data_IF_778726406372
#
_entry.id   IF_778726406372
#
_cell.length_a   1.000
_cell.length_b   1.000
_cell.length_c   1.000
_cell.angle_alpha   90.00
_cell.angle_beta   90.00
_cell.angle_gamma   90.00
#
_symmetry.space_group_name_H-M   'P 1'
#
loop_
_entity.id
_entity.type
_entity.pdbx_description
1 polymer ?
#
# COMPACT_ATOMS: atom_id res chain seq x y z
N UNK A 1 -40.17 -8.67 24.17
CA UNK A 1 -40.16 -7.97 25.11
C UNK A 1 -42.25 -7.84 25.00
N UNK A 2 -42.67 -7.50 24.22
CA UNK A 2 -44.22 -7.17 24.00
C UNK A 2 -45.13 -8.44 23.95
N UNK A 3 -44.48 -9.81 23.85
CA UNK A 3 -44.70 -10.83 23.87
C UNK A 3 -44.48 -11.25 25.92
N UNK A 4 -44.05 -10.64 26.18
CA UNK A 4 -44.27 -11.43 27.61
C UNK A 4 -45.03 -10.78 28.50
N UNK A 5 -45.38 -9.37 27.92
CA UNK A 5 -46.36 -8.05 28.78
C UNK A 5 -47.29 -7.42 28.09
N UNK A 6 -47.91 -8.46 27.11
CA UNK A 6 -49.00 -8.30 25.87
C UNK A 6 -49.98 -7.15 27.00
N UNK A 7 -50.60 -7.08 27.96
CA UNK A 7 -51.11 -6.72 28.68
C UNK A 7 -50.64 -5.05 29.39
N UNK A 8 -49.58 -4.53 29.07
CA UNK A 8 -48.49 -3.13 29.55
C UNK A 8 -48.62 -2.40 28.09
N UNK A 9 -48.71 -2.88 27.13
CA UNK A 9 -48.70 -2.33 25.63
C UNK A 9 -49.95 -1.45 25.46
N UNK A 10 -49.84 0.07 25.35
CA UNK A 10 -51.07 0.90 25.35
C UNK A 10 -51.10 0.69 23.59
N UNK A 11 -52.66 -0.02 23.09
CA UNK A 11 -53.28 0.14 21.86
C UNK A 11 -53.25 1.19 21.43
N UNK A 12 -52.64 1.57 20.34
CA UNK A 12 -52.39 2.64 19.41
C UNK A 12 -51.12 2.94 18.46
N UNK A 13 -50.68 4.31 18.23
CA UNK A 13 -49.54 4.12 17.76
C UNK A 13 -48.76 5.40 18.71
N UNK A 14 -47.53 4.76 19.48
CA UNK A 14 -46.55 5.31 20.43
C UNK A 14 -45.46 4.82 20.07
N UNK A 15 -44.88 6.25 20.43
CA UNK A 15 -42.82 6.21 20.74
C UNK A 15 -42.72 4.47 21.12
N UNK A 16 -41.81 3.95 20.47
CA UNK A 16 -41.25 2.31 20.55
C UNK A 16 -40.42 2.87 21.89
N UNK A 17 -39.59 3.82 22.07
CA UNK A 17 -39.05 3.81 23.62
C UNK A 17 -39.88 4.11 25.04
N UNK A 18 -41.44 4.68 24.63
CA UNK A 18 -42.09 4.99 25.49
C UNK A 18 -43.09 3.98 26.20
N UNK A 19 -43.36 2.56 25.00
CA UNK A 19 -43.85 1.44 24.88
C UNK A 19 -42.78 0.61 25.77
N UNK A 20 -41.51 0.94 25.26
CA UNK A 20 -40.02 -0.42 25.95
C UNK A 20 -40.30 -0.53 27.31
N UNK A 21 -40.20 1.37 28.22
CA UNK A 21 -39.94 1.58 28.75
C UNK A 21 -40.93 0.94 29.45
N UNK A 22 -42.44 0.92 29.95
CA UNK A 22 -43.59 0.40 30.58
C UNK A 22 -43.31 -0.55 30.53
N UNK A 23 -42.91 -1.67 29.64
CA UNK A 23 -42.67 -3.13 29.29
C UNK A 23 -41.60 -3.53 30.42
N UNK A 24 -40.76 -2.88 30.62
CA UNK A 24 -39.86 -3.35 31.21
C UNK A 24 -39.58 -2.71 33.10
N UNK A 25 -40.41 -1.94 33.03
CA UNK A 25 -41.02 -1.64 34.30
C UNK A 25 -42.26 -2.69 35.02
N UNK A 26 -42.75 -2.69 33.81
CA UNK A 26 -43.86 -3.99 34.20
C UNK A 26 -42.92 -5.66 34.64
N UNK A 27 -41.78 -5.67 33.98
CA UNK A 27 -40.94 -6.91 33.98
C UNK A 27 -40.43 -7.11 35.22
N UNK A 28 -39.86 -6.15 36.08
CA UNK A 28 -39.05 -5.59 37.26
C UNK A 28 -37.77 -5.87 37.03
N UNK A 29 -37.54 -5.59 35.61
CA UNK A 29 -35.81 -5.61 35.25
C UNK A 29 -35.05 -4.42 36.34
N UNK A 30 -33.82 -4.89 36.98
CA UNK A 30 -32.80 -3.30 37.70
C UNK A 30 -32.52 -2.61 35.88
N UNK A 31 -32.92 -1.16 36.30
CA UNK A 31 -32.68 0.25 35.44
C UNK A 31 -30.97 -0.52 35.19
N UNK A 32 -30.10 -0.69 36.11
CA UNK A 32 -28.87 -1.22 35.80
C UNK A 32 -28.46 -2.12 34.78
N UNK A 33 -29.60 -3.17 34.47
CA UNK A 33 -29.31 -4.17 33.50
C UNK A 33 -29.28 -4.05 32.14
N UNK A 34 -30.32 -2.89 32.01
CA UNK A 34 -30.70 -2.36 30.54
C UNK A 34 -30.52 -0.35 30.27
N UNK A 35 -30.00 -0.40 29.09
CA UNK A 35 -30.17 0.48 28.84
C UNK A 35 -31.25 0.85 27.29
N UNK A 36 -31.93 2.34 26.80
CA UNK A 36 -32.06 2.46 25.84
C UNK A 36 -31.13 3.39 25.03
N UNK A 37 -30.78 2.65 24.36
CA UNK A 37 -29.51 3.27 23.28
C UNK A 37 -29.02 3.06 21.86
N UNK A 38 -29.19 3.95 20.91
CA UNK A 38 -28.84 3.56 19.31
C UNK A 38 -28.13 2.31 19.35
N UNK A 39 -28.17 1.38 18.97
CA UNK A 39 -27.28 -0.06 18.66
C UNK A 39 -25.62 0.69 18.59
N UNK A 40 -24.53 0.07 19.05
CA UNK A 40 -23.32 0.66 18.69
C UNK A 40 -23.28 -0.91 17.35
N UNK A 41 -23.24 0.36 16.33
CA UNK A 41 -23.58 -0.43 15.16
C UNK A 41 -22.16 -1.18 14.40
N UNK A 42 -21.01 -0.45 15.05
CA UNK A 42 -19.69 -1.29 14.47
C UNK A 42 -18.63 -1.71 15.46
N UNK A 43 -18.26 -2.49 15.30
CA UNK A 43 -17.67 -3.66 15.62
C UNK A 43 -16.03 -3.52 15.19
N UNK A 44 -15.04 -3.81 16.35
CA UNK A 44 -13.83 -4.29 15.13
C UNK A 44 -12.91 -4.85 16.34
N UNK A 45 -12.33 -5.97 15.69
CA UNK A 45 -11.49 -6.84 16.30
C UNK A 45 -10.03 -6.31 17.04
N UNK A 46 -9.84 -6.77 18.08
CA UNK A 46 -8.50 -5.72 18.47
C UNK A 46 -7.10 -6.04 17.87
N UNK A 47 -7.24 -7.59 17.39
CA UNK A 47 -5.62 -7.95 16.73
C UNK A 47 -6.13 -7.45 15.51
N UNK A 48 -6.82 -7.54 14.58
CA UNK A 48 -6.81 -7.27 13.15
C UNK A 48 -6.74 -5.37 13.09
N UNK A 49 -7.69 -4.62 13.98
CA UNK A 49 -7.71 -3.57 13.98
C UNK A 49 -5.98 -2.89 14.58
N UNK A 50 -5.45 -3.34 15.73
CA UNK A 50 -4.26 -2.38 15.71
C UNK A 50 -3.33 -2.46 14.51
N UNK A 51 -3.17 -2.97 13.59
CA UNK A 51 -2.65 -3.45 12.72
C UNK A 51 -2.63 -2.39 11.75
N UNK A 52 -4.14 -2.18 11.54
CA UNK A 52 -4.88 -1.60 10.22
C UNK A 52 -4.44 0.18 11.04
N UNK A 53 -4.74 0.34 12.01
CA UNK A 53 -4.67 1.53 12.19
C UNK A 53 -3.19 2.15 13.06
N UNK A 54 -2.45 1.38 13.24
CA UNK A 54 -1.08 1.86 13.66
C UNK A 54 -0.64 2.75 12.80
N UNK A 55 -1.11 3.53 11.51
CA UNK A 55 -0.79 4.35 10.83
C UNK A 55 -1.03 6.05 11.07
N UNK A 56 -2.19 5.56 11.68
CA UNK A 56 -2.36 7.02 12.09
C UNK A 56 -1.67 7.32 13.24
N UNK A 57 -1.22 6.64 14.33
CA UNK A 57 0.46 7.08 15.45
C UNK A 57 1.22 5.88 15.83
N UNK A 58 2.55 5.82 14.80
CA UNK A 58 3.46 4.78 14.31
C UNK A 58 4.59 5.18 15.67
N UNK A 59 4.50 6.11 16.05
CA UNK A 59 5.31 6.36 17.33
C UNK A 59 5.21 5.49 18.76
N UNK A 60 3.58 5.43 19.21
CA UNK A 60 3.37 5.08 20.37
C UNK A 60 3.16 3.57 20.53
N UNK A 61 3.53 2.58 19.47
CA UNK A 61 3.62 1.34 19.70
C UNK A 61 5.17 0.85 19.31
N UNK A 62 5.71 0.25 20.73
CA UNK A 62 6.95 -0.32 20.58
C UNK A 62 6.65 -1.35 19.47
N UNK A 63 7.71 -1.67 18.81
CA UNK A 63 8.10 -2.65 17.38
C UNK A 63 8.46 -4.19 18.46
N UNK A 64 7.61 -4.20 19.42
CA UNK A 64 8.00 -5.62 19.42
C UNK A 64 6.41 -6.22 20.16
N UNK A 65 6.03 -7.55 20.53
CA UNK A 65 5.06 -7.83 20.75
C UNK A 65 4.05 -7.13 22.03
N UNK A 66 3.35 -6.61 22.32
CA UNK A 66 2.37 -5.78 22.96
C UNK A 66 0.63 -6.80 22.80
N UNK A 67 0.30 -6.57 24.11
CA UNK A 67 -1.17 -7.38 23.97
C UNK A 67 -2.18 -6.68 23.31
N UNK A 68 -3.17 -6.65 22.57
CA UNK A 68 -3.88 -6.10 21.50
C UNK A 68 -4.94 -5.10 22.19
N UNK A 69 -5.28 -5.25 23.39
CA UNK A 69 -5.94 -4.49 24.44
C UNK A 69 -5.54 -3.53 24.61
N UNK A 70 -3.79 -3.39 25.35
CA UNK A 70 -3.25 -2.39 25.62
C UNK A 70 -2.77 -1.45 24.43
N UNK A 71 -2.72 -2.33 23.25
CA UNK A 71 -2.15 -1.44 21.98
C UNK A 71 -3.33 -0.53 21.84
N UNK A 72 -4.57 -1.31 21.84
CA UNK A 72 -5.54 -0.63 21.30
C UNK A 72 -5.92 0.69 22.12
N UNK A 73 -6.17 0.47 23.30
CA UNK A 73 -6.12 1.60 24.18
C UNK A 73 -5.39 2.36 24.07
N UNK A 74 -4.28 2.54 23.43
CA UNK A 74 -2.63 3.57 23.65
C UNK A 74 -3.51 4.07 22.37
N UNK A 75 -3.77 3.24 21.04
CA UNK A 75 -4.05 3.92 19.79
C UNK A 75 -4.86 5.20 20.09
N UNK A 76 -6.09 4.64 20.95
CA UNK A 76 -7.65 5.08 20.61
C UNK A 76 -7.30 6.51 21.72
N UNK A 77 -6.43 6.16 22.71
CA UNK A 77 -5.51 7.69 23.69
C UNK A 77 -4.75 8.54 22.21
N UNK A 78 -4.23 7.82 21.49
CA UNK A 78 -3.48 9.11 21.09
C UNK A 78 -4.24 9.48 19.65
N UNK A 79 -5.63 9.25 19.07
CA UNK A 79 -6.25 9.41 18.00
C UNK A 79 -7.09 10.10 18.64
N UNK A 80 -7.53 10.80 19.91
CA UNK A 80 -7.94 11.80 20.49
C UNK A 80 -9.46 11.62 20.56
N UNK A 81 -9.72 10.76 20.44
CA UNK A 81 -11.38 10.12 20.64
C UNK A 81 -12.03 9.99 22.13
N UNK A 82 -13.17 10.90 22.21
CA UNK A 82 -13.19 10.91 23.58
C UNK A 82 -14.30 9.50 24.31
N UNK A 83 -13.98 9.38 25.55
CA UNK A 83 -14.25 8.23 26.00
C UNK A 83 -16.11 7.82 25.97
N UNK A 84 -16.53 8.18 25.85
CA UNK A 84 -17.80 8.48 25.29
C UNK A 84 -18.13 7.93 24.03
N UNK A 85 -17.48 7.76 22.99
CA UNK A 85 -17.21 7.56 21.73
C UNK A 85 -17.27 6.21 21.55
N UNK A 86 -16.54 5.25 22.75
CA UNK A 86 -16.18 4.03 22.35
C UNK A 86 -16.06 3.00 23.74
N UNK A 87 -16.00 1.82 23.45
CA UNK A 87 -15.91 0.63 24.37
C UNK A 87 -15.34 -0.37 24.11
N UNK A 88 -14.55 -0.54 25.03
CA UNK A 88 -13.20 -1.60 24.72
C UNK A 88 -13.99 -2.77 25.41
N UNK A 89 -14.10 -3.57 24.94
CA UNK A 89 -14.56 -5.25 25.19
C UNK A 89 -13.07 -6.12 25.03
N UNK A 90 -13.44 -7.25 25.54
CA UNK A 90 -12.38 -8.45 26.10
C UNK A 90 -11.79 -8.82 24.02
N UNK A 91 -13.18 -9.37 23.04
CA UNK A 91 -12.59 -9.44 22.15
C UNK A 91 -12.99 -8.74 21.00
N UNK A 92 -13.53 -6.99 20.97
CA UNK A 92 -14.16 -6.29 20.42
C UNK A 92 -13.99 -4.97 20.56
N UNK A 93 -14.25 -3.77 20.13
CA UNK A 93 -13.71 -2.20 20.37
C UNK A 93 -15.60 -2.19 19.67
N UNK A 94 -16.05 -1.41 20.31
CA UNK A 94 -17.03 -1.24 20.33
C UNK A 94 -17.32 0.46 19.88
N UNK A 95 -17.84 1.50 18.71
CA UNK A 95 -17.70 2.45 18.66
C UNK A 95 -18.88 3.08 18.15
N UNK A 96 -19.12 4.58 18.49
CA UNK A 96 -20.03 5.18 17.99
C UNK A 96 -20.63 5.41 16.71
N UNK A 97 -22.11 5.46 16.03
CA UNK A 97 -21.96 5.91 14.63
C UNK A 97 -21.22 7.16 14.14
N UNK A 98 -20.34 6.90 13.20
CA UNK A 98 -20.06 8.01 12.64
C UNK A 98 -18.22 7.94 12.95
N UNK A 99 -18.04 7.50 14.17
CA UNK A 99 -16.28 7.66 14.88
C UNK A 99 -15.87 6.93 13.63
N UNK A 100 -16.20 5.62 13.52
CA UNK A 100 -15.43 4.65 12.62
C UNK A 100 -14.96 5.22 11.18
N UNK A 101 -16.20 6.09 10.77
CA UNK A 101 -15.86 6.59 9.39
C UNK A 101 -14.50 7.84 9.40
N UNK A 102 -14.67 8.51 10.44
CA UNK A 102 -13.83 9.61 10.64
C UNK A 102 -12.35 9.23 10.69
N UNK A 103 -12.31 7.84 11.53
CA UNK A 103 -11.09 6.72 11.41
C UNK A 103 -10.30 6.35 10.21
N UNK A 104 -11.46 5.90 9.32
CA UNK A 104 -11.20 5.29 7.88
C UNK A 104 -10.66 6.68 7.02
N UNK A 105 -11.28 7.95 7.00
CA UNK A 105 -10.86 9.14 6.24
C UNK A 105 -9.86 9.40 6.61
N UNK A 106 -9.24 9.43 7.84
CA UNK A 106 -7.93 9.95 8.38
C UNK A 106 -6.94 8.93 7.94
N UNK A 107 -7.03 7.03 8.13
CA UNK A 107 -6.02 6.68 7.74
C UNK A 107 -5.72 6.47 6.25
N UNK A 108 -6.97 7.24 5.48
CA UNK A 108 -6.79 6.91 4.29
C UNK A 108 -5.99 8.31 3.72
N UNK A 109 -6.33 9.62 4.15
CA UNK A 109 -5.36 10.54 4.05
C UNK A 109 -3.61 10.39 4.12
N UNK A 110 -3.63 9.62 5.49
CA UNK A 110 -2.13 9.42 5.49
C UNK A 110 -1.73 8.28 4.41
N UNK A 111 -2.41 7.50 4.11
CA UNK A 111 -2.29 6.00 2.88
C UNK A 111 -1.84 6.61 1.91
N UNK A 112 -2.68 7.12 1.26
CA UNK A 112 -2.72 8.92 0.03
C UNK A 112 -1.42 9.36 -0.09
N UNK A 113 -0.40 9.93 0.81
CA UNK A 113 0.50 10.54 1.19
C UNK A 113 1.89 9.38 0.82
N UNK A 114 1.67 8.16 1.11
CA UNK A 114 2.49 7.18 1.13
C UNK A 114 2.37 6.52 -0.32
N UNK A 115 1.34 6.26 -0.41
CA UNK A 115 1.29 5.58 -2.14
C UNK A 115 1.51 6.89 -3.09
N UNK A 116 1.70 7.94 -2.51
CA UNK A 116 2.14 9.02 -3.81
C UNK A 116 3.44 8.87 -3.67
N UNK A 117 3.75 8.70 -2.60
CA UNK A 117 5.54 8.36 -2.66
C UNK A 117 5.91 7.29 -3.39
N UNK A 118 5.22 6.04 -3.07
CA UNK A 118 5.93 4.56 -3.49
C UNK A 118 5.70 4.88 -5.22
N UNK A 119 4.37 5.67 -5.77
CA UNK A 119 4.19 5.48 -7.11
C UNK A 119 5.52 6.38 -7.47
N UNK A 120 5.86 7.32 -7.08
CA UNK A 120 6.84 7.84 -7.16
C UNK A 120 8.17 7.27 -7.71
N UNK A 121 8.39 6.86 -6.20
CA UNK A 121 9.44 6.14 -6.79
C UNK A 121 9.45 5.11 -7.93
N UNK A 122 8.37 4.50 -8.05
CA UNK A 122 8.33 3.11 -8.89
C UNK A 122 8.60 4.10 -10.12
N UNK A 123 8.16 5.52 -10.73
CA UNK A 123 7.95 6.03 -11.74
C UNK A 123 9.12 6.37 -11.90
N UNK A 124 9.88 6.81 -11.33
CA UNK A 124 11.58 7.40 -11.04
C UNK A 124 12.46 6.52 -12.17
N UNK A 125 12.09 5.27 -11.11
CA UNK A 125 13.17 3.84 -11.43
C UNK A 125 12.87 3.70 -13.05
N UNK A 126 11.68 3.29 -13.32
CA UNK A 126 11.33 2.76 -14.23
C UNK A 126 12.05 4.19 -15.67
N UNK A 127 11.98 5.09 -15.09
CA UNK A 127 12.65 6.62 -16.01
C UNK A 127 14.52 6.00 -16.41
N UNK A 128 14.55 5.86 -15.23
CA UNK A 128 16.02 5.67 -15.17
C UNK A 128 16.63 4.28 -15.62
N UNK A 129 15.90 3.73 -15.65
CA UNK A 129 16.62 2.39 -16.37
C UNK A 129 16.02 2.44 -17.96
N UNK A 130 15.08 2.44 -18.56
CA UNK A 130 15.05 3.41 -20.08
C UNK A 130 16.00 3.93 -20.26
N UNK A 131 16.39 5.26 -19.56
CA UNK A 131 17.10 5.94 -20.20
C UNK A 131 18.58 6.05 -20.47
N UNK A 132 19.29 4.50 -18.92
CA UNK A 132 20.07 3.78 -19.33
C UNK A 132 19.91 3.82 -20.69
N UNK A 133 19.78 2.94 -21.09
CA UNK A 133 19.86 2.12 -22.43
C UNK A 133 19.75 2.99 -23.72
N UNK A 134 19.05 4.24 -23.49
CA UNK A 134 19.17 4.91 -24.39
C UNK A 134 19.92 5.61 -24.58
N UNK A 135 20.65 5.89 -24.04
CA UNK A 135 22.68 6.36 -23.27
C UNK A 135 23.20 5.32 -24.00
N UNK A 136 23.42 4.29 -23.63
CA UNK A 136 24.07 3.44 -24.77
C UNK A 136 23.98 2.98 -26.11
N UNK A 137 22.91 2.99 -26.03
CA UNK A 137 22.32 3.01 -27.79
C UNK A 137 23.23 4.68 -27.94
N UNK A 138 22.80 5.87 -27.71
CA UNK A 138 23.68 7.07 -28.60
C UNK A 138 24.51 7.14 -28.25
N UNK A 139 25.51 6.34 -27.52
CA UNK A 139 27.17 6.49 -27.55
C UNK A 139 27.74 5.06 -28.53
N UNK A 140 26.57 4.26 -28.92
CA UNK A 140 27.57 3.08 -29.96
C UNK A 140 26.87 4.05 -31.11
N UNK A 141 25.82 4.38 -31.08
CA UNK A 141 25.46 5.25 -32.45
C UNK A 141 26.13 6.38 -33.03
N UNK A 142 26.90 7.14 -32.12
CA UNK A 142 27.97 8.16 -32.27
C UNK A 142 29.44 7.38 -32.91
N UNK A 143 29.63 6.66 -32.26
CA UNK A 143 30.71 5.53 -32.81
C UNK A 143 30.25 4.85 -34.14
N UNK A 144 29.32 4.37 -34.31
CA UNK A 144 28.93 3.69 -35.74
C UNK A 144 28.58 5.20 -36.73
N UNK A 145 27.99 6.31 -36.55
CA UNK A 145 28.38 7.15 -37.62
C UNK A 145 29.38 7.91 -37.49
N UNK A 146 30.58 7.85 -36.65
CA UNK A 146 31.86 8.27 -36.82
C UNK A 146 32.74 7.39 -37.80
N UNK A 147 32.21 6.12 -37.42
CA UNK A 147 33.22 5.13 -38.26
C UNK A 147 32.78 4.81 -39.89
N UNK A 148 31.44 5.21 -40.12
CA UNK A 148 30.58 5.47 -41.85
C UNK A 148 31.50 6.44 -42.28
N UNK A 149 31.54 7.65 -41.63
CA UNK A 149 32.11 9.12 -42.09
C UNK A 149 33.25 8.52 -43.04
N UNK A 150 33.73 7.96 -42.15
CA UNK A 150 35.36 7.75 -41.90
C UNK A 150 35.84 6.57 -43.34
N UNK A 151 34.67 5.28 -43.23
CA UNK A 151 34.33 4.33 -44.35
C UNK A 151 34.44 5.29 -45.45
N UNK A 152 33.24 5.89 -45.54
CA UNK A 152 32.67 6.62 -46.90
C UNK A 152 34.16 7.02 -47.63
N UNK A 153 34.73 8.04 -46.87
CA UNK A 153 35.62 8.66 -47.38
C UNK A 153 37.11 7.98 -48.09
N UNK A 154 37.39 6.36 -46.95
CA UNK A 154 38.26 5.64 -47.16
C UNK A 154 37.57 5.24 -48.76
N UNK A 155 36.85 4.40 -48.98
CA UNK A 155 36.22 3.05 -50.01
C UNK A 155 36.67 3.55 -51.36
N UNK A 156 36.85 5.03 -51.73
CA UNK A 156 36.95 5.64 -53.08
C UNK A 156 38.35 5.83 -52.86
N UNK A 157 39.25 5.77 -52.10
CA UNK A 157 41.03 5.88 -52.18
C UNK A 157 41.50 4.99 -52.72
N UNK A 158 42.22 5.08 -54.08
CA UNK A 158 42.83 3.90 -54.92
C UNK A 158 43.71 3.05 -53.76
N UNK A 159 44.54 3.64 -52.89
CA UNK A 159 45.56 2.92 -51.88
C UNK A 159 44.25 1.90 -50.94
N UNK A 160 43.30 2.21 -50.64
CA UNK A 160 42.39 1.36 -49.77
C UNK A 160 41.98 0.15 -50.78
N UNK A 161 41.54 0.52 -52.02
CA UNK A 161 41.03 -0.55 -53.07
C UNK A 161 42.26 -1.44 -53.19
N UNK A 162 43.20 -1.15 -53.46
CA UNK A 162 44.31 -2.43 -53.72
C UNK A 162 44.17 -2.91 -52.22
N UNK A 163 44.40 -2.61 -51.13
CA UNK A 163 44.90 -2.93 -50.05
C UNK A 163 43.96 -3.91 -49.85
N UNK A 164 42.35 -3.83 -49.96
CA UNK A 164 41.18 -4.17 -49.75
C UNK A 164 41.34 -5.90 -50.80
N UNK A 165 42.04 -5.72 -51.79
CA UNK A 165 42.02 -6.82 -52.62
C UNK A 165 43.26 -7.74 -52.31
N UNK A 166 44.43 -7.30 -52.33
CA UNK A 166 45.68 -7.68 -51.86
C UNK A 166 45.63 -8.98 -50.59
N UNK A 167 45.13 -8.16 -49.18
CA UNK A 167 45.04 -8.85 -47.86
C UNK A 167 44.20 -9.83 -47.59
N UNK A 168 43.57 -10.20 -48.20
CA UNK A 168 43.24 -11.61 -48.72
C UNK A 168 43.66 -12.86 -48.88
N UNK A 169 44.57 -12.52 -50.02
CA UNK A 169 45.55 -13.23 -50.71
C UNK A 169 46.34 -13.96 -49.46
N UNK A 170 46.54 -13.09 -48.52
CA UNK A 170 48.20 -13.09 -47.62
C UNK A 170 47.39 -14.24 -46.68
N UNK A 171 47.13 -15.48 -46.84
CA UNK A 171 46.66 -16.25 -45.87
C UNK A 171 47.50 -16.51 -44.63
N UNK A 172 48.79 -16.03 -45.00
CA UNK A 172 49.32 -17.05 -43.57
C UNK A 172 49.37 -15.97 -42.51
N UNK A 173 48.95 -14.36 -42.15
CA UNK A 173 48.65 -13.92 -40.97
C UNK A 173 47.50 -14.31 -40.44
N UNK A 174 46.22 -14.70 -41.31
CA UNK A 174 45.21 -14.99 -40.72
C UNK A 174 45.16 -16.82 -40.38
N UNK A 175 46.24 -17.50 -40.62
CA UNK A 175 46.89 -18.55 -39.68
C UNK A 175 46.94 -18.71 -38.22
N UNK A 176 47.83 -17.50 -38.43
CA UNK A 176 48.59 -17.18 -37.09
C UNK A 176 47.80 -17.02 -35.63
N UNK A 177 46.30 -16.23 -36.36
CA UNK A 177 45.56 -15.68 -35.45
C UNK A 177 44.31 -16.08 -35.55
N UNK A 178 44.11 -17.43 -36.25
CA UNK A 178 43.29 -18.66 -36.35
C UNK A 178 43.84 -19.75 -35.16
N UNK A 179 45.01 -19.71 -35.57
CA UNK A 179 45.77 -20.78 -34.21
C UNK A 179 45.60 -20.36 -32.99
N UNK A 180 45.73 -19.05 -32.59
CA UNK A 180 46.32 -18.36 -31.52
C UNK A 180 44.29 -18.62 -30.73
N UNK A 181 43.67 -18.08 -31.49
CA UNK A 181 42.26 -18.41 -31.17
C UNK A 181 40.99 -19.49 -30.79
N UNK A 182 42.57 -20.21 -31.01
CA UNK A 182 41.94 -21.68 -31.11
C UNK A 182 42.67 -21.92 -29.35
N UNK A 183 43.95 -21.36 -29.57
CA UNK A 183 45.29 -21.66 -28.43
C UNK A 183 44.30 -21.40 -26.78
N UNK A 184 43.40 -20.10 -27.36
CA UNK A 184 43.06 -19.15 -26.30
C UNK A 184 41.50 -20.19 -25.48
N UNK A 185 41.08 -21.16 -26.43
CA UNK A 185 39.85 -21.13 -26.31
C UNK A 185 39.54 -22.95 -25.41
#
# INVERSE_FOLDING_TARGET
>A
YTILAAAAVPKGFVDAKAVAEKVIEFIQLDENDFRFGSTKASTICPQPSVYLYTILAPTILPKGFVDAKVATEKLVKATNIDEGEYRLGNTKIFFRAGVLGRLEEMRDERLGKILTWLQGWIRWYQVKKSFKKLQEQRIALLVIQRNLRKFLTLRNWLWWKLYSKVKPLLNVARVEDELKALEDK
#
